data_IF_415891423862
#
_entry.id   IF_415891423862
#
_cell.length_a   1.000
_cell.length_b   1.000
_cell.length_c   1.000
_cell.angle_alpha   90.00
_cell.angle_beta   90.00
_cell.angle_gamma   90.00
#
_symmetry.space_group_name_H-M   'P 1'
#
loop_
_entity.id
_entity.type
_entity.pdbx_description
1 polymer ?
#
# COMPACT_ATOMS: atom_id res chain seq x y z
N UNK A 1 -9.78 -5.06 11.42
CA UNK A 1 -9.59 -6.31 10.88
C UNK A 1 -8.72 -7.45 11.77
N UNK A 2 -7.45 -6.81 12.60
CA UNK A 2 -6.11 -7.63 12.65
C UNK A 2 -6.35 -8.95 13.74
N UNK A 3 -7.70 -8.15 14.58
CA UNK A 3 -8.29 -9.36 15.90
C UNK A 3 -9.06 -10.81 14.73
N UNK A 4 -9.38 -10.46 13.87
CA UNK A 4 -10.19 -11.72 12.70
C UNK A 4 -8.73 -12.93 12.88
N UNK A 5 -8.11 -12.78 12.25
CA UNK A 5 -7.52 -14.04 12.44
C UNK A 5 -7.09 -14.70 14.01
N UNK A 6 -6.63 -14.13 14.84
CA UNK A 6 -6.60 -14.50 16.36
C UNK A 6 -7.82 -15.29 16.81
N UNK A 7 -8.81 -14.11 16.59
CA UNK A 7 -9.98 -14.49 17.11
C UNK A 7 -10.79 -16.10 16.30
N UNK A 8 -10.86 -16.08 15.06
CA UNK A 8 -10.69 -17.52 14.33
C UNK A 8 -10.25 -18.65 14.69
N UNK A 9 -8.90 -18.35 14.98
CA UNK A 9 -8.05 -19.19 15.06
C UNK A 9 -8.32 -19.90 16.77
N UNK A 10 -8.69 -19.08 17.88
CA UNK A 10 -9.32 -19.27 19.00
C UNK A 10 -10.83 -20.29 19.17
N UNK A 11 -11.57 -19.62 18.37
CA UNK A 11 -12.97 -19.95 18.10
C UNK A 11 -12.65 -21.77 17.14
N UNK A 12 -11.55 -21.84 16.29
CA UNK A 12 -12.14 -23.01 15.95
C UNK A 12 -10.66 -24.37 16.55
N UNK A 13 -10.39 -23.75 17.96
CA UNK A 13 -9.36 -24.33 18.40
C UNK A 13 -7.74 -24.63 17.50
N UNK A 14 -7.82 -24.09 16.53
CA UNK A 14 -6.41 -24.02 15.42
C UNK A 14 -5.15 -23.83 16.04
N UNK A 15 -4.46 -24.86 16.04
CA UNK A 15 -2.97 -25.23 16.81
C UNK A 15 -2.20 -23.34 16.09
N UNK A 16 -1.71 -22.89 16.80
CA UNK A 16 -0.92 -21.58 16.50
C UNK A 16 -0.19 -22.20 15.43
N UNK A 17 0.18 -21.44 14.33
CA UNK A 17 0.81 -21.24 13.14
C UNK A 17 2.16 -20.49 13.61
N UNK A 18 3.54 -21.10 13.33
CA UNK A 18 4.56 -20.12 13.47
C UNK A 18 4.53 -19.41 12.84
N UNK A 19 3.72 -17.76 13.04
CA UNK A 19 3.87 -16.57 11.93
C UNK A 19 4.72 -15.42 12.77
N UNK A 20 4.81 -14.51 12.36
CA UNK A 20 5.37 -13.64 12.91
C UNK A 20 4.35 -12.89 14.01
N UNK A 21 4.98 -12.00 14.79
CA UNK A 21 3.84 -11.67 16.20
C UNK A 21 2.47 -11.42 15.70
N UNK A 22 1.56 -11.32 15.73
CA UNK A 22 0.52 -10.82 15.41
C UNK A 22 -0.16 -9.43 16.17
N UNK A 23 -0.22 -8.50 15.74
CA UNK A 23 -0.82 -6.92 16.65
C UNK A 23 -2.12 -7.36 17.09
N UNK A 24 -3.29 -8.01 16.51
CA UNK A 24 -4.22 -8.46 16.78
C UNK A 24 -4.42 -9.21 18.16
N UNK A 25 -5.59 -9.47 18.79
CA UNK A 25 -5.76 -10.08 19.98
C UNK A 25 -7.09 -10.75 19.38
N UNK A 26 -7.28 -11.80 20.10
CA UNK A 26 -8.92 -12.73 20.52
C UNK A 26 -9.93 -12.10 20.47
N UNK A 27 -10.78 -11.86 20.17
CA UNK A 27 -12.09 -11.26 20.65
C UNK A 27 -13.27 -12.62 21.09
N UNK A 28 -12.76 -13.72 21.53
CA UNK A 28 -13.64 -14.84 21.67
C UNK A 28 -14.93 -14.70 22.68
N UNK A 29 -13.65 -14.46 23.96
CA UNK A 29 -14.49 -14.05 25.22
C UNK A 29 -15.65 -12.96 24.85
N UNK A 30 -14.67 -11.75 24.23
CA UNK A 30 -16.11 -10.98 24.30
C UNK A 30 -17.26 -11.67 23.66
N UNK A 31 -17.44 -11.83 22.25
CA UNK A 31 -17.83 -12.67 21.70
C UNK A 31 -18.70 -14.29 22.59
N UNK A 32 -18.60 -14.43 23.51
CA UNK A 32 -19.07 -15.40 24.28
C UNK A 32 -19.91 -14.25 25.52
N UNK A 33 -19.94 -13.04 25.35
CA UNK A 33 -20.70 -12.42 26.45
C UNK A 33 -19.50 -12.26 27.84
N UNK A 34 -18.45 -12.63 27.57
CA UNK A 34 -17.64 -11.80 28.87
C UNK A 34 -17.10 -10.62 28.84
N UNK A 35 -17.24 -9.62 29.61
CA UNK A 35 -16.86 -8.18 29.84
C UNK A 35 -15.34 -8.62 29.66
N UNK A 36 -14.77 -8.27 28.78
CA UNK A 36 -12.96 -8.41 28.75
C UNK A 36 -12.95 -6.63 27.85
N UNK A 37 -12.22 -5.78 28.53
CA UNK A 37 -11.93 -4.48 27.95
C UNK A 37 -10.49 -4.60 27.27
N UNK A 38 -10.14 -4.78 25.89
CA UNK A 38 -8.87 -4.36 25.40
C UNK A 38 -8.86 -2.89 25.21
N UNK A 39 -7.98 -2.77 26.25
CA UNK A 39 -7.01 -1.13 26.28
C UNK A 39 -6.12 -1.27 25.52
N UNK A 40 -6.17 -0.82 24.16
CA UNK A 40 -4.49 -0.85 23.63
C UNK A 40 -4.67 0.52 22.13
N UNK A 41 -3.19 0.42 21.80
CA UNK A 41 -3.39 1.03 20.98
C UNK A 41 -3.55 0.95 19.38
N UNK A 42 -4.43 1.17 18.52
CA UNK A 42 -5.14 0.84 17.66
C UNK A 42 -4.40 2.19 16.58
N UNK A 43 -3.36 1.53 15.54
CA UNK A 43 -3.17 2.34 14.66
C UNK A 43 -3.30 2.29 13.51
N UNK A 44 -3.70 3.30 12.22
CA UNK A 44 -3.71 3.27 11.10
C UNK A 44 -3.31 4.05 10.36
N UNK A 45 -2.74 4.33 9.08
CA UNK A 45 -1.82 4.69 8.13
C UNK A 45 -2.43 4.38 6.60
N UNK A 46 -2.23 5.73 6.43
CA UNK A 46 -2.96 5.57 4.59
C UNK A 46 -1.57 5.65 3.84
N UNK A 47 -0.72 4.85 2.84
CA UNK A 47 0.28 5.47 2.35
C UNK A 47 -0.51 5.46 0.62
N UNK A 48 -0.04 6.12 -0.01
CA UNK A 48 0.48 6.37 -1.32
C UNK A 48 1.58 5.75 -1.85
N UNK A 49 1.71 5.00 -3.15
CA UNK A 49 3.26 4.63 -3.55
C UNK A 49 4.01 5.36 -3.56
N UNK A 50 4.13 6.60 -2.66
CA UNK A 50 5.42 7.36 -3.19
C UNK A 50 6.54 7.05 -2.23
N UNK A 51 7.78 6.89 -2.47
CA UNK A 51 8.86 6.94 -1.49
C UNK A 51 9.17 8.18 -1.50
N UNK A 52 10.39 8.45 -0.27
CA UNK A 52 9.89 7.42 1.17
C UNK A 52 8.26 7.83 1.50
N UNK A 53 7.65 6.25 2.07
CA UNK A 53 6.48 6.71 2.67
C UNK A 53 6.79 7.89 3.80
N UNK A 54 5.51 8.64 4.49
CA UNK A 54 5.87 9.84 5.07
C UNK A 54 4.88 8.99 6.40
N UNK A 55 5.54 9.26 7.37
CA UNK A 55 3.96 9.24 8.85
C UNK A 55 2.60 9.81 8.94
N UNK A 56 1.95 10.28 7.82
CA UNK A 56 0.81 11.20 7.78
C UNK A 56 0.25 10.33 5.86
N UNK A 57 -1.05 10.06 5.79
CA UNK A 57 -2.03 10.62 7.01
C UNK A 57 -2.06 9.38 7.45
N UNK A 58 -2.32 9.62 8.46
CA UNK A 58 -2.58 8.38 10.23
C UNK A 58 -3.42 9.14 10.99
N UNK A 59 -3.68 7.81 12.09
CA UNK A 59 -4.45 7.90 13.31
C UNK A 59 -3.92 7.12 14.44
N UNK A 60 -4.05 7.05 15.54
CA UNK A 60 -3.68 6.16 16.25
C UNK A 60 -4.90 6.01 17.15
N UNK A 61 -5.92 5.54 17.54
CA UNK A 61 -6.92 5.22 18.66
C UNK A 61 -6.63 4.61 19.98
N UNK A 62 -6.82 4.93 20.99
CA UNK A 62 -6.90 4.30 22.38
C UNK A 62 -8.18 4.82 23.12
N UNK A 63 -9.08 4.28 23.34
CA UNK A 63 -10.61 4.51 23.39
C UNK A 63 -10.34 5.36 25.04
N UNK A 64 -11.02 6.46 25.41
CA UNK A 64 -12.09 7.14 24.30
C UNK A 64 -11.36 8.15 23.51
N UNK A 65 -10.31 8.00 23.05
CA UNK A 65 -9.69 8.86 22.34
C UNK A 65 -9.16 8.76 21.08
N UNK A 66 -8.55 9.52 19.93
CA UNK A 66 -8.64 9.20 18.80
C UNK A 66 -7.67 10.40 18.37
N UNK A 67 -6.30 10.16 18.04
CA UNK A 67 -5.49 11.43 17.73
C UNK A 67 -5.37 11.34 16.07
N UNK A 68 -5.42 12.11 15.11
CA UNK A 68 -5.26 12.23 13.68
C UNK A 68 -3.99 12.90 13.61
N UNK A 69 -3.53 11.86 12.66
CA UNK A 69 -1.62 12.53 12.28
C UNK A 69 -2.00 13.23 10.57
N UNK A 70 -1.85 14.10 10.48
CA UNK A 70 -1.67 14.90 9.22
C UNK A 70 -0.44 15.98 9.40
N UNK A 71 -0.19 16.84 7.96
CA UNK A 71 1.24 17.14 7.89
C UNK A 71 0.78 18.72 8.30
N UNK A 72 -0.20 18.91 9.39
CA UNK A 72 -0.25 19.78 10.52
C UNK A 72 -0.24 19.39 11.76
N UNK A 73 -0.38 20.17 12.39
CA UNK A 73 -0.26 19.99 13.80
C UNK A 73 -1.79 19.09 14.39
N UNK A 74 -1.08 17.39 15.17
CA UNK A 74 -1.89 16.56 15.23
C UNK A 74 -3.24 17.23 15.59
N UNK A 75 -4.09 16.34 15.79
CA UNK A 75 -5.78 16.77 16.27
C UNK A 75 -6.09 15.34 17.37
N UNK A 76 -6.83 16.07 18.28
CA UNK A 76 -7.26 15.04 19.34
C UNK A 76 -8.62 14.86 19.39
N UNK A 77 -9.40 13.77 19.80
CA UNK A 77 -10.75 13.84 19.61
C UNK A 77 -11.48 13.01 20.91
N UNK A 78 -12.20 12.85 21.40
CA UNK A 78 -12.98 12.18 22.60
C UNK A 78 -14.17 11.62 21.62
N UNK A 79 -14.03 10.20 21.40
CA UNK A 79 -15.11 10.08 20.31
C UNK A 79 -16.38 9.32 21.27
N UNK A 80 -15.86 8.82 22.41
CA UNK A 80 -17.11 8.87 23.24
C UNK A 80 -18.45 10.02 23.85
N UNK A 81 -17.79 11.00 23.17
CA UNK A 81 -18.53 12.60 23.77
C UNK A 81 -18.65 13.31 22.16
N UNK A 82 -18.14 13.02 21.10
CA UNK A 82 -17.70 13.46 19.81
C UNK A 82 -17.62 12.68 19.09
N UNK A 83 -18.59 11.37 18.51
CA UNK A 83 -18.42 10.92 17.38
C UNK A 83 -18.56 11.55 15.94
N UNK A 84 -18.67 12.66 16.03
CA UNK A 84 -18.52 13.26 14.97
C UNK A 84 -16.69 13.67 14.59
N UNK A 85 -16.58 13.65 15.65
CA UNK A 85 -14.71 14.11 15.64
C UNK A 85 -14.75 15.78 15.21
N UNK A 86 -15.56 16.43 15.46
CA UNK A 86 -15.68 18.22 15.32
C UNK A 86 -14.73 18.94 16.28
N UNK A 87 -14.92 18.36 17.41
CA UNK A 87 -14.14 19.68 18.13
C UNK A 87 -12.58 18.72 18.69
N UNK A 88 -11.61 19.21 18.30
CA UNK A 88 -10.38 19.19 18.75
C UNK A 88 -10.07 20.16 19.86
N UNK A 89 -9.40 18.51 20.96
CA UNK A 89 -9.58 18.58 22.70
C UNK A 89 -7.84 18.76 22.89
N UNK A 90 -7.39 18.69 21.35
CA UNK A 90 -5.71 18.78 22.05
C UNK A 90 -5.05 19.48 22.78
N UNK A 91 -5.52 20.84 22.82
CA UNK A 91 -5.20 21.91 23.48
C UNK A 91 -5.27 21.83 24.81
N UNK A 92 -6.45 21.09 24.98
CA UNK A 92 -7.08 20.83 26.51
C UNK A 92 -6.25 19.70 27.18
N UNK A 93 -5.88 19.02 26.57
CA UNK A 93 -5.68 17.14 27.06
C UNK A 93 -4.04 17.29 26.16
N UNK A 94 -2.99 18.30 26.53
CA UNK A 94 -1.66 17.90 25.93
C UNK A 94 -0.89 17.01 25.78
N UNK A 95 -0.99 16.17 27.19
CA UNK A 95 -0.13 15.33 27.39
C UNK A 95 -0.69 14.03 26.76
N UNK A 96 -1.83 13.80 27.03
CA UNK A 96 -2.75 13.04 26.03
C UNK A 96 -2.40 12.59 24.58
N UNK A 97 -2.32 13.77 23.72
CA UNK A 97 -2.01 14.07 22.47
C UNK A 97 -0.36 13.53 22.01
N UNK A 98 0.29 14.16 22.91
CA UNK A 98 2.11 13.67 23.04
C UNK A 98 2.26 12.33 23.46
N UNK A 99 1.81 11.68 24.06
CA UNK A 99 1.81 10.09 24.84
C UNK A 99 1.23 9.61 23.72
N UNK A 100 -0.24 9.42 22.74
CA UNK A 100 -0.52 8.75 21.42
C UNK A 100 0.23 9.06 19.93
N UNK A 101 0.95 10.13 20.26
CA UNK A 101 1.73 10.73 19.17
C UNK A 101 3.12 10.09 19.32
N UNK A 102 3.84 9.85 20.07
CA UNK A 102 4.97 9.59 20.42
C UNK A 102 4.85 8.03 20.14
N UNK A 103 3.90 7.36 20.28
CA UNK A 103 3.33 6.24 20.24
C UNK A 103 3.03 5.36 19.04
N UNK A 104 2.41 6.50 18.17
CA UNK A 104 2.18 6.59 16.71
C UNK A 104 3.45 6.69 15.93
N UNK A 105 4.29 7.88 16.03
CA UNK A 105 5.90 7.62 15.36
C UNK A 105 6.99 6.26 15.89
N UNK A 106 6.63 5.66 17.08
CA UNK A 106 7.45 4.72 17.68
C UNK A 106 6.95 3.27 16.61
N UNK A 107 5.41 3.27 16.11
CA UNK A 107 4.81 2.30 15.42
C UNK A 107 4.95 2.90 13.60
N UNK A 108 5.50 3.27 13.64
CA UNK A 108 5.21 3.97 12.02
C UNK A 108 6.97 3.89 12.16
N UNK A 109 7.88 3.79 12.95
CA UNK A 109 9.19 3.56 12.67
C UNK A 109 9.61 1.92 12.78
N UNK A 110 8.81 1.36 13.39
CA UNK A 110 9.19 -0.20 13.60
C UNK A 110 8.25 -0.92 11.94
N UNK A 111 7.42 -0.09 11.76
CA UNK A 111 6.73 -0.63 10.61
C UNK A 111 7.31 -0.38 8.94
N UNK A 112 7.65 1.12 9.36
CA UNK A 112 8.63 1.87 8.45
C UNK A 112 9.54 0.45 7.89
N UNK A 113 10.51 -0.05 8.78
CA UNK A 113 11.75 -0.92 8.76
C UNK A 113 11.52 -2.26 7.66
N UNK A 114 10.45 -2.04 7.42
CA UNK A 114 9.76 -3.37 6.28
C UNK A 114 9.26 -2.74 5.13
N UNK A 115 9.55 -2.02 4.89
CA UNK A 115 9.05 -1.22 3.63
C UNK A 115 9.87 -1.31 2.71
N UNK A 116 9.71 -2.23 1.80
CA UNK A 116 10.42 -2.72 0.09
C UNK A 116 10.43 -1.43 -0.33
N UNK A 117 11.62 -0.81 -1.23
CA UNK A 117 11.07 0.41 -1.94
C UNK A 117 10.39 0.27 -3.05
N UNK A 118 10.52 -1.11 -4.05
CA UNK A 118 9.95 -1.93 -4.92
C UNK A 118 10.11 -2.87 -4.74
N UNK A 119 8.17 -3.85 -5.01
CA UNK A 119 8.11 -5.46 -5.07
C UNK A 119 8.73 -5.78 -5.85
N UNK A 120 9.47 -6.71 -5.66
CA UNK A 120 10.35 -7.67 -6.87
C UNK A 120 9.02 -8.55 -7.17
N UNK A 121 8.36 -8.50 -8.33
CA UNK A 121 7.55 -9.47 -9.12
C UNK A 121 8.16 -10.54 -9.20
N UNK A 122 7.15 -11.89 -8.89
CA UNK A 122 7.86 -13.28 -8.69
C UNK A 122 7.32 -14.15 -10.05
N UNK A 123 8.11 -14.33 -10.81
CA UNK A 123 7.70 -14.92 -12.29
C UNK A 123 7.45 -16.42 -12.02
N UNK A 124 6.13 -16.75 -11.34
CA UNK A 124 5.94 -18.10 -10.58
C UNK A 124 5.84 -19.02 -11.71
N UNK A 125 6.41 -19.65 -11.85
CA UNK A 125 5.87 -20.96 -13.17
C UNK A 125 4.84 -21.37 -13.04
N UNK A 126 4.23 -21.63 -12.09
CA UNK A 126 2.87 -21.79 -11.95
C UNK A 126 1.24 -21.47 -12.47
N UNK A 127 1.98 -20.41 -12.48
CA UNK A 127 1.10 -19.12 -13.50
C UNK A 127 1.09 -19.18 -15.36
N UNK A 128 0.22 -19.63 -16.01
CA UNK A 128 0.09 -19.49 -17.17
C UNK A 128 0.20 -17.70 -17.64
N UNK A 129 -0.27 -16.69 -16.87
CA UNK A 129 -0.37 -15.84 -17.01
C UNK A 129 0.60 -14.84 -15.95
N UNK A 130 1.49 -13.95 -15.91
CA UNK A 130 2.20 -12.96 -14.99
C UNK A 130 0.77 -11.46 -15.61
N UNK A 131 0.62 -10.20 -14.80
CA UNK A 131 0.40 -9.13 -15.09
C UNK A 131 1.67 -8.35 -14.19
N UNK A 132 1.87 -7.22 -15.54
CA UNK A 132 2.80 -6.16 -14.60
C UNK A 132 2.53 -5.36 -14.85
N UNK A 133 1.17 -4.71 -13.81
CA UNK A 133 0.52 -3.55 -13.78
C UNK A 133 1.74 -2.07 -13.68
N UNK A 134 1.13 -0.96 -14.19
CA UNK A 134 1.34 0.13 -13.93
C UNK A 134 1.72 0.87 -12.25
N UNK A 135 0.49 0.60 -11.94
CA UNK A 135 1.13 0.49 -10.31
C UNK A 135 2.23 0.58 -9.68
N UNK A 136 2.74 -1.14 -9.99
CA UNK A 136 4.07 -1.40 -9.47
C UNK A 136 5.21 -0.89 -10.32
N UNK A 137 4.87 -0.73 -11.84
CA UNK A 137 5.92 0.40 -12.39
C UNK A 137 7.04 1.61 -11.70
N UNK A 138 8.11 1.49 -11.76
CA UNK A 138 8.68 2.41 -12.32
C UNK A 138 9.22 2.85 -13.32
N UNK A 139 8.41 4.37 -13.50
CA UNK A 139 8.98 5.43 -14.70
C UNK A 139 10.14 6.52 -14.42
N UNK A 140 10.07 6.72 -16.06
CA UNK A 140 10.59 8.22 -16.35
C UNK A 140 10.19 9.05 -17.22
N UNK A 141 10.87 10.01 -17.50
CA UNK A 141 10.78 10.89 -18.20
C UNK A 141 9.45 11.87 -18.19
N UNK A 142 8.37 12.08 -19.13
CA UNK A 142 6.97 13.07 -19.31
C UNK A 142 5.81 12.17 -18.63
N UNK A 143 6.16 10.40 -18.50
CA UNK A 143 5.12 9.80 -17.96
C UNK A 143 4.58 10.22 -16.90
N UNK A 144 3.03 10.25 -16.64
CA UNK A 144 2.26 10.15 -15.20
C UNK A 144 1.36 9.32 -15.13
N UNK A 145 0.72 9.08 -14.09
CA UNK A 145 -0.67 8.97 -14.28
C UNK A 145 -1.64 9.31 -14.02
N UNK A 146 -2.63 8.86 -14.93
CA UNK A 146 -4.14 9.64 -15.58
C UNK A 146 -4.65 10.25 -14.64
N UNK A 147 -4.57 9.69 -13.21
CA UNK A 147 -5.75 9.67 -12.02
C UNK A 147 -4.66 10.68 -11.04
N UNK A 148 -3.59 10.46 -11.78
CA UNK A 148 -2.47 11.40 -10.46
C UNK A 148 -1.85 10.39 -9.21
N UNK A 149 -2.37 9.32 -8.89
CA UNK A 149 -2.27 8.76 -7.69
C UNK A 149 -1.48 7.31 -8.03
N UNK A 150 -1.32 6.39 -9.08
CA UNK A 150 -1.16 5.39 -9.33
C UNK A 150 -1.58 4.43 -8.84
N UNK A 151 -3.54 4.44 -8.67
CA UNK A 151 -4.23 3.21 -7.93
C UNK A 151 -4.26 2.30 -8.74
N UNK A 152 -4.89 1.16 -8.20
CA UNK A 152 -4.65 -0.24 -8.88
C UNK A 152 -5.50 -0.23 -10.27
N UNK A 153 -6.43 0.80 -10.57
CA UNK A 153 -6.90 1.03 -12.18
C UNK A 153 -6.47 2.15 -12.53
N UNK A 154 -5.52 2.87 -12.47
CA UNK A 154 -4.92 4.18 -13.07
C UNK A 154 -3.88 3.44 -14.30
N UNK A 155 -3.45 4.17 -14.81
CA UNK A 155 -2.80 3.90 -16.04
C UNK A 155 -1.63 4.76 -16.23
N UNK A 156 -0.72 4.65 -17.17
CA UNK A 156 0.37 5.77 -17.10
C UNK A 156 0.20 6.75 -18.85
N UNK A 157 -0.38 7.64 -18.91
CA UNK A 157 0.02 8.56 -19.84
C UNK A 157 1.14 9.55 -20.21
N UNK A 158 0.77 10.09 -21.15
CA UNK A 158 1.81 11.01 -21.97
C UNK A 158 3.20 10.72 -22.22
N UNK A 159 3.06 9.11 -22.84
CA UNK A 159 4.37 8.59 -23.46
C UNK A 159 4.71 9.42 -24.57
N UNK A 160 5.49 10.38 -24.74
CA UNK A 160 5.81 11.22 -25.71
C UNK A 160 7.24 11.02 -26.20
N UNK A 161 7.88 10.67 -25.71
CA UNK A 161 9.53 11.13 -25.56
C UNK A 161 10.37 9.68 -25.85
N UNK A 162 11.48 9.59 -26.95
CA UNK A 162 12.19 8.36 -26.88
C UNK A 162 12.98 7.91 -25.51
N UNK A 163 12.86 9.11 -24.60
CA UNK A 163 13.36 9.29 -23.09
C UNK A 163 12.44 8.60 -21.87
N UNK A 164 10.82 8.62 -22.38
CA UNK A 164 9.90 8.11 -21.64
C UNK A 164 10.45 6.33 -21.21
N UNK A 165 10.70 6.14 -20.17
CA UNK A 165 10.49 4.22 -19.66
C UNK A 165 9.90 4.38 -18.52
N UNK A 166 9.20 2.91 -18.82
CA UNK A 166 8.62 2.24 -17.63
C UNK A 166 9.57 0.72 -17.44
N UNK A 167 9.55 0.11 -16.54
CA UNK A 167 10.29 -0.59 -15.85
C UNK A 167 9.79 -1.04 -14.33
N UNK A 168 10.14 -2.69 -14.46
CA UNK A 168 9.10 -3.57 -13.29
C UNK A 168 10.51 -4.36 -13.42
N UNK A 169 10.64 -4.60 -11.81
CA UNK A 169 11.52 -5.34 -11.35
C UNK A 169 11.14 -6.79 -11.19
N UNK A 170 12.10 -8.03 -11.79
CA UNK A 170 11.39 -9.29 -11.67
C UNK A 170 11.87 -9.91 -11.18
N UNK A 171 11.61 -11.64 -10.34
CA UNK A 171 12.61 -12.88 -10.33
C UNK A 171 12.16 -13.79 -10.75
N UNK A 172 12.78 -14.37 -11.70
CA UNK A 172 12.48 -15.73 -12.18
C UNK A 172 13.32 -16.82 -11.58
N UNK A 173 12.55 -17.96 -11.09
CA UNK A 173 13.53 -18.92 -10.55
C UNK A 173 13.97 -19.89 -11.56
N UNK A 174 13.55 -19.45 -13.23
CA UNK A 174 13.88 -20.26 -14.30
C UNK A 174 14.36 -19.46 -15.49
N UNK A 175 15.05 -19.88 -16.03
CA UNK A 175 15.93 -19.73 -17.70
C UNK A 175 14.09 -20.44 -18.30
N UNK A 176 13.28 -19.13 -19.29
CA UNK A 176 12.90 -19.61 -19.70
C UNK A 176 12.19 -18.39 -21.08
N UNK A 177 11.41 -18.77 -21.64
CA UNK A 177 11.22 -17.91 -22.76
C UNK A 177 9.23 -17.54 -22.49
N UNK A 178 9.03 -16.15 -22.51
CA UNK A 178 8.27 -15.87 -22.20
C UNK A 178 7.57 -14.79 -23.63
N UNK A 179 6.28 -14.74 -23.55
CA UNK A 179 5.56 -14.02 -24.51
C UNK A 179 5.30 -12.94 -23.92
N UNK A 180 5.49 -11.95 -24.59
CA UNK A 180 4.85 -10.24 -23.90
C UNK A 180 4.23 -9.59 -24.58
N UNK A 181 2.42 -9.39 -23.90
CA UNK A 181 1.83 -8.86 -24.57
C UNK A 181 1.73 -7.57 -23.66
N UNK A 182 1.69 -6.22 -24.53
CA UNK A 182 1.34 -4.62 -24.15
C UNK A 182 -0.05 -4.21 -24.25
N UNK A 183 -1.08 -4.04 -23.31
CA UNK A 183 -2.48 -3.15 -22.99
C UNK A 183 -1.54 -2.07 -23.19
N UNK A 184 -2.17 -1.42 -24.15
CA UNK A 184 -2.27 0.60 -24.76
C UNK A 184 -3.09 1.04 -25.70
N UNK A 185 -3.18 1.66 -25.35
CA UNK A 185 -3.72 3.02 -26.32
C UNK A 185 -3.06 4.08 -27.44
N UNK A 186 -3.70 4.21 -28.56
CA UNK A 186 -2.44 4.54 -29.72
C UNK A 186 -3.40 5.45 -30.13
N UNK A 187 -3.27 7.07 -30.02
CA UNK A 187 -3.54 7.58 -31.19
C UNK A 187 -3.67 7.72 -32.48
N UNK A 188 -4.22 8.22 -33.18
CA UNK A 188 -3.68 7.61 -34.91
C UNK A 188 -2.59 8.44 -35.39
N UNK A 189 -2.32 9.61 -34.80
CA UNK A 189 -0.82 10.23 -34.96
C UNK A 189 0.05 9.81 -34.15
N UNK A 190 0.66 8.70 -33.92
CA UNK A 190 1.08 7.98 -33.14
C UNK A 190 1.52 6.46 -33.70
N UNK A 191 0.69 6.15 -34.64
CA UNK A 191 1.03 4.94 -35.40
C UNK A 191 2.13 5.20 -36.59
N UNK A 192 3.08 4.11 -35.79
CA UNK A 192 4.19 4.02 -36.78
C UNK A 192 5.37 3.99 -35.98
N UNK A 193 5.43 4.42 -34.34
CA UNK A 193 6.08 4.75 -33.07
C UNK A 193 6.63 3.33 -32.81
N UNK A 194 7.82 3.24 -32.51
CA UNK A 194 8.61 1.82 -32.10
C UNK A 194 8.14 1.89 -30.56
N UNK A 195 8.32 0.44 -30.10
CA UNK A 195 8.21 0.42 -28.32
C UNK A 195 9.36 -0.51 -28.27
N UNK A 196 10.44 -0.25 -27.31
CA UNK A 196 11.33 -1.23 -27.34
C UNK A 196 11.37 -1.55 -25.83
N UNK A 197 11.16 -3.03 -25.59
CA UNK A 197 11.37 -3.84 -24.59
C UNK A 197 12.95 -4.19 -24.23
N UNK A 198 13.53 -4.42 -23.19
CA UNK A 198 14.62 -4.78 -23.06
C UNK A 198 14.61 -5.93 -21.73
N UNK A 199 14.97 -6.71 -21.20
CA UNK A 199 15.38 -7.82 -20.05
C UNK A 199 16.81 -8.17 -20.12
N UNK A 200 17.25 -7.76 -19.37
CA UNK A 200 18.98 -7.85 -19.44
C UNK A 200 19.72 -7.73 -20.57
N UNK A 201 20.46 -8.32 -21.24
CA UNK A 201 20.99 -7.96 -22.63
C UNK A 201 19.93 -8.31 -23.70
N UNK A 202 18.74 -8.93 -23.60
CA UNK A 202 18.20 -9.01 -24.80
C UNK A 202 17.00 -7.76 -24.56
N UNK A 203 16.75 -7.82 -26.03
CA UNK A 203 15.82 -6.49 -26.94
C UNK A 203 14.65 -6.72 -27.74
N UNK A 204 13.86 -6.35 -27.83
CA UNK A 204 12.77 -6.14 -29.37
C UNK A 204 12.44 -5.21 -29.37
N UNK A 205 12.55 -4.80 -30.60
CA UNK A 205 11.22 -4.08 -30.53
C UNK A 205 9.98 -3.95 -31.08
N UNK A 206 9.44 -3.18 -31.30
CA UNK A 206 7.38 -3.44 -31.75
C UNK A 206 7.13 -2.26 -32.29
N UNK A 207 6.66 -2.38 -33.41
CA UNK A 207 6.29 -0.90 -34.58
C UNK A 207 4.54 -1.04 -34.09
N UNK A 208 4.29 0.09 -33.66
CA UNK A 208 2.43 0.19 -33.97
C UNK A 208 2.12 0.50 -35.15
N UNK A 209 1.36 -0.67 -35.31
CA UNK A 209 0.17 -0.76 -36.31
C UNK A 209 -0.79 -0.55 -36.61
N UNK A 210 -1.75 0.02 -35.16
CA UNK A 210 -2.87 0.34 -35.62
C UNK A 210 -3.38 1.73 -34.08
N UNK A 211 -4.41 1.99 -34.21
CA UNK A 211 -4.74 2.80 -33.54
C UNK A 211 -5.78 2.59 -32.54
N UNK A 212 -5.92 2.65 -31.00
CA UNK A 212 -6.77 2.22 -30.31
C UNK A 212 -7.55 3.02 -29.35
#
# INVERSE_FOLDING_TARGET
HIDILPTLAELCNLKKVQTKPLDGVSLAQMLSGENQQVNRNLFTHVAFLQLPVVPYPGAVRNYPYTLIVGNQSPKLYNIQKDSAQQLDIAGENPDIARQLLEDYHQWFADVAKEIQPVPVIQLSPLSDKIELPTYEATFSGNLRFKEGHGWVHDWLVNWTSTTDSIYWEVDSPRNQQYTVYLNYTCPPAQVGSTIQFSVGDQRLVYRVSEAY
#
